data_IF_635336379075
#
_entry.id   IF_635336379075
#
_cell.length_a   1.000
_cell.length_b   1.000
_cell.length_c   1.000
_cell.angle_alpha   90.00
_cell.angle_beta   90.00
_cell.angle_gamma   90.00
#
_symmetry.space_group_name_H-M   'P 1'
#
loop_
_entity.id
_entity.type
_entity.pdbx_description
1 polymer ?
#
# COMPACT_ATOMS: atom_id res chain seq x y z
N UNK A 1 7.97 -13.79 15.21
CA UNK A 1 7.51 -12.70 16.34
C UNK A 1 5.99 -12.88 16.09
N UNK A 2 5.39 -12.87 16.98
CA UNK A 2 3.71 -13.06 17.31
C UNK A 2 3.44 -11.49 17.12
N UNK A 3 2.19 -10.59 16.12
CA UNK A 3 2.43 -9.44 15.87
C UNK A 3 1.82 -8.76 17.51
N UNK A 4 2.20 -7.65 18.19
CA UNK A 4 1.77 -6.81 19.45
C UNK A 4 0.31 -6.68 19.00
N UNK A 5 -0.50 -7.16 19.28
CA UNK A 5 -2.29 -7.01 18.79
C UNK A 5 -3.00 -6.52 20.36
N UNK A 6 -3.27 -5.04 20.35
CA UNK A 6 -3.99 -4.64 21.56
C UNK A 6 -5.37 -5.01 21.36
N UNK A 7 -6.26 -5.55 22.57
CA UNK A 7 -7.75 -5.55 21.98
C UNK A 7 -8.77 -4.94 21.99
N UNK A 8 -9.34 -4.91 21.09
CA UNK A 8 -10.51 -3.41 20.79
C UNK A 8 -11.49 -3.60 21.88
N UNK A 9 -11.65 -2.37 22.09
CA UNK A 9 -12.78 -2.11 22.95
C UNK A 9 -13.57 -1.08 23.09
N UNK A 10 -15.07 -1.52 23.04
CA UNK A 10 -16.19 -0.98 22.37
C UNK A 10 -16.89 -0.02 23.80
N UNK A 11 -16.74 1.33 23.05
CA UNK A 11 -17.34 2.21 24.28
C UNK A 11 -18.64 3.26 23.52
N UNK A 12 -19.13 3.89 24.31
CA UNK A 12 -20.66 4.44 23.56
C UNK A 12 -19.84 5.87 23.45
N UNK A 13 -18.97 6.44 23.85
CA UNK A 13 -18.20 7.88 22.96
C UNK A 13 -17.31 7.04 22.42
N UNK A 14 -17.42 7.98 21.14
CA UNK A 14 -15.74 8.16 19.95
C UNK A 14 -14.67 9.03 21.14
N UNK A 15 -13.49 8.18 20.67
CA UNK A 15 -12.00 8.33 21.56
C UNK A 15 -11.79 9.93 20.59
N UNK A 16 -11.57 10.67 21.12
CA UNK A 16 -11.07 12.14 20.80
C UNK A 16 -9.48 11.44 19.67
N UNK A 17 -8.43 10.86 20.61
CA UNK A 17 -7.83 10.33 20.13
C UNK A 17 -7.95 8.99 19.74
N UNK A 18 -7.61 8.36 18.38
CA UNK A 18 -7.79 6.82 18.03
C UNK A 18 -6.81 6.20 19.11
N UNK A 19 -6.98 4.93 19.24
CA UNK A 19 -6.15 3.69 20.13
C UNK A 19 -6.06 3.28 18.75
N UNK A 20 -4.09 3.06 18.65
CA UNK A 20 -3.59 2.19 18.02
C UNK A 20 -3.76 0.93 18.51
N UNK A 21 -4.56 -0.07 17.21
CA UNK A 21 -4.78 -1.77 18.24
C UNK A 21 -3.31 -2.77 17.77
N UNK A 22 -3.37 -2.18 16.46
CA UNK A 22 -1.91 -3.02 16.02
C UNK A 22 -1.00 -2.16 14.87
N UNK A 23 0.12 -2.01 14.51
CA UNK A 23 0.99 -1.56 13.65
C UNK A 23 2.21 -2.26 12.96
N UNK A 24 1.53 -3.11 12.06
CA UNK A 24 2.53 -3.45 11.60
C UNK A 24 3.72 -3.64 10.28
N UNK A 25 4.09 -4.13 9.53
CA UNK A 25 4.28 -4.56 8.36
C UNK A 25 4.31 -5.82 7.94
N UNK A 26 3.00 -5.31 6.38
CA UNK A 26 2.54 -7.08 6.24
C UNK A 26 2.73 -7.03 4.67
N UNK A 27 3.27 -7.93 3.45
CA UNK A 27 3.44 -8.32 2.49
C UNK A 27 4.35 -6.35 1.97
N UNK A 28 5.37 -6.13 2.69
CA UNK A 28 6.29 -4.86 2.31
C UNK A 28 5.22 -3.54 2.91
N UNK A 29 3.67 -3.19 2.79
CA UNK A 29 3.21 -2.14 3.53
C UNK A 29 2.56 -1.84 4.50
N UNK A 30 2.45 -0.80 5.13
CA UNK A 30 2.68 -0.16 6.75
C UNK A 30 1.31 -0.37 6.76
N UNK A 31 0.38 -1.15 8.13
CA UNK A 31 -0.59 -1.54 7.69
C UNK A 31 -0.87 -1.18 9.31
N UNK A 32 -2.42 -0.47 9.75
CA UNK A 32 -2.84 -0.03 11.07
C UNK A 32 -3.95 -0.21 10.97
N UNK A 33 -4.49 -1.41 12.54
CA UNK A 33 -5.74 -1.49 13.32
C UNK A 33 -5.78 0.21 13.74
N UNK A 34 -7.27 0.45 14.01
CA UNK A 34 -7.33 1.66 15.20
C UNK A 34 -8.56 1.66 15.80
N UNK A 35 -8.99 1.94 16.96
CA UNK A 35 -10.41 1.94 18.01
C UNK A 35 -10.45 2.82 17.78
N UNK A 36 -11.46 3.86 17.24
CA UNK A 36 -12.49 5.11 17.49
C UNK A 36 -12.96 4.87 18.42
N UNK A 37 -12.87 3.95 19.62
CA UNK A 37 -13.83 3.51 21.11
C UNK A 37 -15.29 3.03 20.31
N UNK A 38 -16.14 3.46 19.47
CA UNK A 38 -17.57 3.61 18.87
C UNK A 38 -16.97 2.57 17.91
N UNK A 39 -16.37 1.89 16.93
CA UNK A 39 -15.89 1.08 15.81
C UNK A 39 -14.46 0.83 15.90
N UNK A 40 -13.91 -0.23 15.44
CA UNK A 40 -12.52 -0.14 14.38
C UNK A 40 -12.58 0.36 13.34
N UNK A 41 -11.53 0.62 13.12
CA UNK A 41 -11.07 0.89 11.50
C UNK A 41 -9.50 0.05 11.05
N UNK A 42 -9.54 -0.02 10.11
CA UNK A 42 -7.99 -0.46 9.29
C UNK A 42 -7.66 0.28 8.10
N UNK A 43 -6.36 0.50 7.80
CA UNK A 43 -5.65 0.76 7.16
C UNK A 43 -4.47 0.67 6.15
N UNK A 44 -4.33 0.42 5.01
CA UNK A 44 -2.82 -0.12 4.66
C UNK A 44 -2.13 1.24 3.88
N UNK A 45 -1.16 1.92 3.82
CA UNK A 45 0.01 2.99 3.50
C UNK A 45 0.10 2.27 1.85
N UNK A 46 -0.15 3.58 1.28
CA UNK A 46 0.06 3.23 -0.23
C UNK A 46 1.86 3.88 -0.22
N UNK A 47 2.68 2.97 -0.81
CA UNK A 47 3.78 3.85 -1.32
C UNK A 47 3.34 5.15 -2.05
N UNK A 48 4.23 6.06 -2.33
CA UNK A 48 3.97 7.32 -3.11
C UNK A 48 3.66 7.18 -4.55
N UNK A 49 5.27 6.09 -5.12
CA UNK A 49 5.18 5.53 -6.53
C UNK A 49 3.91 5.16 -6.83
N UNK A 50 3.01 4.39 -6.20
CA UNK A 50 1.94 3.82 -6.40
C UNK A 50 0.82 4.28 -6.49
N UNK A 51 0.59 5.48 -6.08
CA UNK A 51 -1.03 6.17 -5.95
C UNK A 51 -0.81 6.99 -7.37
N UNK A 52 0.28 6.97 -8.20
CA UNK A 52 -0.53 7.40 -9.39
C UNK A 52 -0.54 6.39 -10.30
N UNK A 53 -0.49 4.29 -10.21
CA UNK A 53 -0.82 3.70 -10.41
C UNK A 53 -2.61 3.51 -10.23
N UNK A 54 -2.60 3.36 -8.96
CA UNK A 54 -3.74 3.45 -8.31
C UNK A 54 -5.31 4.07 -8.80
N UNK A 55 -4.54 5.33 -9.38
CA UNK A 55 -5.68 6.38 -10.16
C UNK A 55 -6.63 7.12 -9.38
N UNK A 56 -7.66 6.59 -9.16
CA UNK A 56 -9.04 6.96 -8.28
C UNK A 56 -9.81 6.11 -7.37
N UNK A 57 -10.25 6.73 -6.38
CA UNK A 57 -10.89 6.18 -5.14
C UNK A 57 -11.46 4.53 -5.72
N UNK A 58 -12.53 4.50 -7.35
CA UNK A 58 -13.20 3.58 -7.45
C UNK A 58 -12.34 2.04 -7.93
N UNK A 59 -10.95 2.61 -8.05
CA UNK A 59 -10.11 1.21 -8.46
C UNK A 59 -9.36 0.58 -7.06
N UNK A 60 -10.10 1.11 -6.03
CA UNK A 60 -9.33 0.64 -4.81
C UNK A 60 -10.60 -0.54 -4.35
N UNK A 61 -11.59 -0.68 -4.75
CA UNK A 61 -12.45 -1.37 -4.37
C UNK A 61 -12.38 -2.67 -5.62
N UNK A 62 -11.80 -2.39 -6.53
CA UNK A 62 -11.67 -3.27 -7.52
C UNK A 62 -10.61 -4.23 -7.63
N UNK A 63 -9.56 -3.50 -6.47
CA UNK A 63 -8.08 -4.98 -6.64
C UNK A 63 -8.26 -5.25 -4.50
N UNK A 64 -8.41 -4.89 -3.53
CA UNK A 64 -8.93 -5.17 -2.77
C UNK A 64 -10.36 -5.27 -1.75
N UNK A 65 -10.69 -6.42 -1.95
CA UNK A 65 -11.98 -6.60 -1.18
C UNK A 65 -11.81 -6.72 0.10
N UNK A 66 -12.37 -5.67 0.57
CA UNK A 66 -12.59 -5.72 2.25
C UNK A 66 -13.86 -5.84 2.63
N UNK A 67 -14.26 -5.93 4.29
CA UNK A 67 -15.26 -5.59 4.62
C UNK A 67 -15.78 -4.42 4.48
N UNK A 68 -16.99 -4.23 3.68
CA UNK A 68 -17.76 -2.73 3.72
C UNK A 68 -17.25 -1.86 2.52
N UNK A 69 -16.22 -2.52 1.72
CA UNK A 69 -15.03 -1.75 1.04
C UNK A 69 -14.29 -0.45 1.32
N UNK A 70 -13.89 0.19 0.46
CA UNK A 70 -12.69 0.61 1.09
C UNK A 70 -13.67 2.02 1.24
N UNK A 71 -13.83 2.79 2.23
CA UNK A 71 -14.34 4.08 2.77
C UNK A 71 -13.20 5.46 2.75
N UNK A 72 -11.69 5.14 2.77
CA UNK A 72 -10.93 6.11 2.93
C UNK A 72 -9.46 5.41 1.80
N UNK A 73 -9.57 6.62 1.20
CA UNK A 73 -8.19 6.96 0.36
C UNK A 73 -7.44 7.78 -0.40
N UNK A 74 -6.91 8.69 0.19
CA UNK A 74 -6.22 10.02 0.65
C UNK A 74 -4.78 10.31 1.17
N UNK A 75 -4.65 11.09 1.14
CA UNK A 75 -3.41 11.45 1.88
C UNK A 75 -3.71 11.77 3.10
N UNK A 76 -3.26 11.37 4.18
CA UNK A 76 -3.87 11.72 5.43
C UNK A 76 -2.95 12.93 5.96
N UNK A 77 -4.14 14.10 6.16
CA UNK A 77 -3.54 15.24 6.86
C UNK A 77 -3.74 15.18 8.28
N UNK A 78 -4.30 16.21 9.17
CA UNK A 78 -4.40 17.06 10.44
C UNK A 78 -5.53 16.09 11.01
N UNK A 79 -6.47 15.12 10.00
CA UNK A 79 -7.33 14.73 11.26
C UNK A 79 -6.91 13.25 11.50
N UNK A 80 -5.88 12.57 10.78
CA UNK A 80 -5.39 11.66 12.35
C UNK A 80 -3.83 11.78 12.02
N UNK A 81 -2.82 12.79 13.33
CA UNK A 81 -1.68 13.21 12.67
C UNK A 81 -1.31 11.83 13.04
N UNK A 82 -1.51 10.79 12.85
CA UNK A 82 -0.76 9.63 12.90
C UNK A 82 -0.65 8.69 11.23
N UNK A 83 -1.21 9.49 10.50
CA UNK A 83 -1.64 9.18 9.00
C UNK A 83 -0.86 9.72 7.87
N UNK A 84 0.44 10.10 8.34
CA UNK A 84 1.53 10.76 7.39
C UNK A 84 1.73 9.75 5.87
N UNK A 85 1.35 9.81 5.19
CA UNK A 85 1.19 8.95 4.11
C UNK A 85 -0.03 9.01 3.24
N UNK A 86 -0.53 8.34 1.86
CA UNK A 86 -1.10 7.86 1.15
C UNK A 86 -1.67 6.39 1.72
N UNK A 87 -3.21 6.82 2.25
CA UNK A 87 -3.36 5.37 3.32
C UNK A 87 -4.91 4.99 1.82
N UNK A 88 -5.14 3.97 2.30
CA UNK A 88 -6.15 3.04 1.83
C UNK A 88 -7.07 2.85 3.43
N UNK A 89 -8.14 2.63 3.80
CA UNK A 89 -8.57 2.12 4.68
C UNK A 89 -10.61 1.89 4.71
N UNK A 90 -10.64 1.30 5.56
CA UNK A 90 -12.26 1.18 5.85
C UNK A 90 -12.67 0.83 7.19
N UNK A 91 -13.74 1.16 7.77
CA UNK A 91 -14.49 1.12 8.80
C UNK A 91 -15.00 -0.22 9.65
N UNK A 92 -15.24 -0.61 10.67
CA UNK A 92 -16.03 -1.58 10.47
C UNK A 92 -17.54 -1.13 11.06
N UNK A 93 -18.31 -0.07 10.75
CA UNK A 93 -19.32 0.65 11.01
C UNK A 93 -20.52 0.41 10.40
N UNK A 94 -21.39 -0.94 9.48
CA UNK A 94 -21.93 -1.18 8.74
C UNK A 94 -23.61 -1.45 9.84
N UNK A 95 -24.29 -1.96 8.55
CA UNK A 95 -25.60 -2.64 8.96
C UNK A 95 -24.76 -3.81 9.53
N UNK A 96 -25.66 -3.94 10.74
CA UNK A 96 -25.14 -5.57 11.35
C UNK A 96 -23.92 -5.72 12.08
N UNK A 97 -23.40 -4.28 12.07
CA UNK A 97 -21.72 -4.43 13.29
C UNK A 97 -21.97 -3.96 14.46
N UNK A 98 -21.35 -4.16 16.14
CA UNK A 98 -21.82 -3.26 16.73
C UNK A 98 -21.13 -2.14 16.52
N UNK A 99 -21.88 -1.02 17.09
CA UNK A 99 -21.23 0.10 17.24
C UNK A 99 -21.78 1.32 18.60
N UNK A 100 -20.64 1.65 18.97
CA UNK A 100 -20.59 1.86 20.58
C UNK A 100 -21.93 2.90 20.75
N UNK A 101 -22.77 4.02 20.07
CA UNK A 101 -23.40 4.72 20.33
C UNK A 101 -24.57 3.78 20.40
N UNK A 102 -25.06 2.53 20.23
CA UNK A 102 -26.46 1.75 19.81
C UNK A 102 -26.79 1.57 20.97
N UNK A 103 -26.24 1.54 21.90
CA UNK A 103 -26.35 0.74 23.65
C UNK A 103 -27.02 -0.29 23.66
N UNK A 104 -28.37 -0.61 24.61
CA UNK A 104 -28.68 -1.49 24.59
C UNK A 104 -29.43 -2.42 23.36
N UNK A 105 -29.59 -1.58 22.07
CA UNK A 105 -30.21 -1.64 21.03
C UNK A 105 -29.68 -2.68 20.51
N UNK A 106 -28.59 -2.63 20.00
CA UNK A 106 -27.97 -3.48 19.44
C UNK A 106 -27.30 -4.58 20.18
N UNK A 107 -27.54 -5.15 21.70
CA UNK A 107 -26.74 -6.54 22.46
C UNK A 107 -27.22 -7.59 21.34
N UNK A 108 -28.02 -7.74 21.07
CA UNK A 108 -28.45 -9.21 20.64
C UNK A 108 -28.29 -9.53 19.24
N UNK A 109 -27.67 -8.54 17.96
CA UNK A 109 -27.35 -8.99 16.70
C UNK A 109 -26.79 -8.54 16.00
N UNK A 110 -25.86 -7.88 17.18
CA UNK A 110 -24.54 -7.21 16.21
C UNK A 110 -23.16 -7.65 16.41
N UNK A 111 -22.39 -7.78 15.27
CA UNK A 111 -20.84 -8.47 15.11
C UNK A 111 -19.92 -7.62 15.76
N UNK A 112 -19.27 -8.13 17.17
CA UNK A 112 -18.73 -6.99 17.53
C UNK A 112 -17.35 -7.97 16.83
N UNK A 113 -16.76 -6.89 16.25
CA UNK A 113 -14.89 -6.82 15.64
C UNK A 113 -13.74 -7.46 16.49
N UNK A 114 -13.23 -8.43 16.34
CA UNK A 114 -11.89 -8.34 17.46
C UNK A 114 -10.93 -7.70 16.85
N UNK A 115 -9.47 -7.18 17.26
CA UNK A 115 -8.21 -6.76 16.83
C UNK A 115 -7.74 -7.63 15.57
N UNK A 116 -8.19 -9.02 16.19
CA UNK A 116 -7.46 -10.02 15.40
C UNK A 116 -8.21 -10.51 14.02
N UNK A 117 -9.52 -10.23 14.17
CA UNK A 117 -10.14 -9.44 13.08
C UNK A 117 -9.91 -8.81 12.02
N UNK A 118 -9.47 -7.48 12.33
CA UNK A 118 -8.65 -6.65 11.67
C UNK A 118 -7.64 -6.53 11.11
N UNK A 119 -6.64 -7.69 12.14
CA UNK A 119 -5.12 -7.77 11.42
C UNK A 119 -5.55 -9.14 9.88
N UNK A 120 -6.15 -9.73 10.43
CA UNK A 120 -6.40 -10.72 9.29
C UNK A 120 -6.86 -10.02 7.91
N UNK A 121 -8.11 -9.29 8.36
CA UNK A 121 -8.66 -9.01 6.95
C UNK A 121 -7.10 -7.54 6.57
N UNK A 122 -6.51 -6.90 6.98
CA UNK A 122 -5.68 -5.94 7.27
C UNK A 122 -4.37 -7.08 6.08
N UNK A 123 -3.67 -8.19 6.77
CA UNK A 123 -3.35 -8.79 5.78
C UNK A 123 -3.52 -9.67 4.68
N UNK A 124 -4.52 -10.08 4.43
CA UNK A 124 -5.27 -10.72 3.12
C UNK A 124 -5.55 -9.36 2.41
N UNK A 125 -5.93 -8.21 2.67
CA UNK A 125 -5.73 -6.94 1.80
C UNK A 125 -4.38 -6.54 1.14
N UNK A 126 -3.43 -6.71 1.99
CA UNK A 126 -2.17 -6.24 1.83
C UNK A 126 -1.36 -7.55 0.51
N UNK A 127 -1.91 -8.85 1.15
CA UNK A 127 -1.35 -9.63 -0.48
C UNK A 127 -1.91 -9.41 -0.82
N UNK A 128 -3.51 -9.08 -1.32
CA UNK A 128 -3.59 -8.56 -2.91
C UNK A 128 -3.63 -7.42 -2.94
N UNK A 129 -2.96 -6.38 -3.18
CA UNK A 129 -2.04 -5.25 -3.36
C UNK A 129 -0.88 -6.16 -3.68
N UNK A 130 -0.35 -6.59 -3.29
CA UNK A 130 1.25 -7.33 -3.56
C UNK A 130 1.11 -8.36 -4.53
N UNK A 131 -0.20 -8.96 -4.60
CA UNK A 131 -0.05 -10.14 -6.02
C UNK A 131 -0.66 -9.42 -7.00
N UNK A 132 -1.20 -8.13 -6.85
CA UNK A 132 -1.91 -6.98 -8.05
C UNK A 132 -0.69 -6.13 -8.52
N UNK A 133 0.03 -5.86 -7.76
CA UNK A 133 1.63 -5.16 -8.21
C UNK A 133 2.12 -5.99 -8.63
N UNK A 134 2.08 -7.01 -7.88
CA UNK A 134 3.25 -8.26 -8.41
C UNK A 134 3.07 -8.74 -10.15
N UNK A 135 1.58 -8.40 -10.12
CA UNK A 135 1.06 -8.99 -11.33
C UNK A 135 1.58 -7.56 -12.87
N UNK A 136 1.38 -6.59 -12.55
CA UNK A 136 1.55 -5.44 -12.99
C UNK A 136 2.78 -4.65 -13.34
N UNK A 137 3.53 -5.67 -12.36
CA UNK A 137 5.10 -4.99 -12.77
C UNK A 137 6.06 -6.05 -13.34
N UNK A 138 7.22 -5.24 -13.91
CA UNK A 138 8.43 -6.51 -14.17
C UNK A 138 9.63 -6.38 -13.86
N UNK A 139 10.44 -7.06 -13.13
CA UNK A 139 11.40 -6.75 -13.04
C UNK A 139 12.19 -7.14 -14.23
N UNK A 140 13.04 -5.96 -14.64
CA UNK A 140 14.26 -5.87 -15.77
C UNK A 140 15.50 -5.75 -15.05
N UNK A 141 16.35 -6.23 -16.02
CA UNK A 141 18.14 -6.19 -15.49
C UNK A 141 18.60 -4.93 -16.27
N UNK A 142 19.30 -4.17 -15.44
CA UNK A 142 20.00 -3.35 -16.35
C UNK A 142 21.75 -3.70 -16.71
N UNK A 143 22.14 -3.88 -17.59
CA UNK A 143 23.62 -3.96 -17.28
C UNK A 143 24.67 -2.84 -17.83
N UNK A 144 25.26 -2.22 -16.89
CA UNK A 144 26.66 -1.25 -16.82
C UNK A 144 27.68 -2.11 -16.99
N UNK A 145 28.93 -1.17 -17.28
CA UNK A 145 30.21 -1.35 -17.02
C UNK A 145 30.82 -1.57 -15.79
N UNK A 146 29.64 -0.90 -14.41
CA UNK A 146 30.29 -0.95 -13.41
C UNK A 146 29.47 -2.07 -12.46
N UNK A 147 28.03 -2.83 -13.46
CA UNK A 147 27.57 -3.60 -12.90
C UNK A 147 26.29 -3.90 -13.26
N UNK A 148 25.41 -5.03 -12.58
CA UNK A 148 23.96 -5.22 -12.73
C UNK A 148 23.26 -4.71 -11.78
N UNK A 149 22.30 -3.57 -12.52
CA UNK A 149 21.25 -2.92 -11.10
C UNK A 149 19.96 -3.91 -12.01
N UNK A 150 19.01 -3.82 -10.86
CA UNK A 150 17.59 -4.68 -10.88
C UNK A 150 16.88 -3.11 -10.98
N UNK A 151 15.81 -3.14 -11.44
CA UNK A 151 14.67 -2.31 -11.81
C UNK A 151 13.53 -2.63 -11.76
N UNK A 152 12.39 -2.49 -10.79
CA UNK A 152 10.84 -3.01 -11.06
C UNK A 152 10.45 -1.77 -11.73
N UNK A 153 9.87 -2.03 -13.26
CA UNK A 153 9.14 -1.47 -13.86
C UNK A 153 7.40 -1.71 -14.05
N UNK A 154 6.26 -1.39 -14.76
CA UNK A 154 5.42 -1.48 -15.44
C UNK A 154 5.49 -2.15 -16.51
N UNK A 155 4.88 -3.88 -16.37
CA UNK A 155 4.66 -4.73 -17.66
C UNK A 155 4.31 -3.58 -18.83
N UNK A 156 3.64 -2.69 -18.67
CA UNK A 156 2.59 -1.73 -20.08
C UNK A 156 3.75 -1.18 -20.38
N UNK A 157 5.09 -0.68 -20.19
CA UNK A 157 5.80 0.27 -20.09
C UNK A 157 7.19 -0.17 -20.93
N UNK A 158 7.39 -1.43 -20.78
CA UNK A 158 8.34 -2.58 -21.55
C UNK A 158 8.39 -2.41 -22.79
N UNK A 159 7.80 -2.00 -24.03
CA UNK A 159 7.60 -1.80 -25.29
C UNK A 159 9.07 -0.52 -25.58
N UNK A 160 8.47 0.68 -24.60
CA UNK A 160 8.70 2.07 -24.64
C UNK A 160 9.76 1.65 -23.69
N UNK A 161 10.11 1.21 -23.02
CA UNK A 161 11.69 0.64 -22.34
C UNK A 161 12.31 0.22 -23.55
N UNK A 162 11.99 -0.68 -24.42
CA UNK A 162 13.15 -1.40 -24.99
C UNK A 162 13.59 -0.59 -26.23
N UNK A 163 12.43 0.07 -26.56
CA UNK A 163 12.37 1.44 -27.99
C UNK A 163 13.33 2.07 -27.40
N UNK A 164 13.53 3.01 -25.96
CA UNK A 164 14.45 3.60 -25.60
C UNK A 164 16.12 3.32 -25.22
N UNK A 165 15.80 2.03 -24.72
CA UNK A 165 17.03 1.56 -24.74
C UNK A 165 18.20 1.14 -25.77
N UNK A 166 16.99 0.96 -27.09
CA UNK A 166 17.86 0.93 -28.90
C UNK A 166 18.47 2.02 -29.44
N UNK A 167 17.41 3.43 -28.58
CA UNK A 167 17.57 4.50 -29.10
C UNK A 167 19.21 5.04 -28.20
N UNK A 168 19.15 4.63 -26.66
CA UNK A 168 20.24 5.13 -25.77
C UNK A 168 20.96 4.72 -26.43
N UNK A 169 21.50 3.51 -26.86
CA UNK A 169 22.33 2.71 -27.44
C UNK A 169 22.84 3.10 -28.67
N UNK A 170 22.08 3.51 -29.71
CA UNK A 170 22.45 4.26 -30.83
C UNK A 170 22.90 5.38 -30.66
N UNK A 171 22.08 6.24 -29.77
CA UNK A 171 22.57 7.66 -29.96
C UNK A 171 23.90 7.96 -29.22
N UNK A 172 24.59 7.06 -28.39
CA UNK A 172 25.65 7.31 -27.66
C UNK A 172 27.08 6.39 -28.02
N UNK A 173 27.21 6.27 -29.37
CA UNK A 173 28.52 5.42 -29.85
C UNK A 173 29.86 6.64 -29.68
N UNK A 174 29.55 7.85 -28.81
CA UNK A 174 30.64 8.42 -28.17
C UNK A 174 30.72 8.66 -26.94
N UNK A 175 31.84 8.37 -25.91
CA UNK A 175 32.23 8.94 -24.74
C UNK A 175 30.89 8.01 -23.98
N UNK A 176 31.46 6.55 -23.26
CA UNK A 176 30.78 5.75 -22.50
C UNK A 176 31.06 6.20 -21.21
N UNK A 177 32.52 6.60 -20.23
CA UNK A 177 32.54 6.80 -18.95
C UNK A 177 31.56 7.59 -17.93
N UNK A 178 30.66 7.95 -18.18
CA UNK A 178 30.07 9.02 -17.42
C UNK A 178 28.45 8.88 -17.28
N UNK A 179 28.06 7.72 -17.56
CA UNK A 179 26.58 7.44 -17.43
C UNK A 179 25.71 6.35 -16.93
N UNK A 180 25.77 5.94 -15.38
CA UNK A 180 25.97 4.93 -14.86
C UNK A 180 24.77 5.20 -14.20
N UNK A 181 23.99 6.43 -13.60
CA UNK A 181 22.26 6.83 -13.05
C UNK A 181 21.76 7.12 -14.16
N UNK A 182 22.24 7.43 -15.71
CA UNK A 182 21.42 8.42 -16.71
C UNK A 182 20.99 7.45 -17.05
N UNK A 183 20.50 6.16 -17.33
CA UNK A 183 19.69 5.25 -17.95
C UNK A 183 18.19 5.29 -16.83
N UNK A 184 18.53 4.87 -15.70
CA UNK A 184 16.88 5.42 -14.77
C UNK A 184 16.46 6.52 -14.56
N UNK A 185 17.16 7.36 -14.26
CA UNK A 185 16.85 9.21 -14.45
C UNK A 185 16.80 9.06 -16.04
N UNK A 186 17.34 8.88 -17.01
CA UNK A 186 16.15 8.78 -18.61
C UNK A 186 14.69 8.47 -18.31
N UNK A 187 14.81 7.17 -17.93
CA UNK A 187 13.41 6.29 -17.87
C UNK A 187 12.36 7.15 -17.04
N UNK A 188 12.85 7.62 -16.05
CA UNK A 188 12.35 8.86 -15.25
C UNK A 188 11.94 10.12 -16.11
N UNK A 189 12.75 10.83 -16.85
CA UNK A 189 12.11 11.95 -17.51
C UNK A 189 11.38 11.38 -18.70
N UNK A 190 11.87 10.67 -19.14
CA UNK A 190 10.45 9.70 -20.38
C UNK A 190 9.27 9.38 -19.19
N UNK A 191 8.81 9.82 -18.21
CA UNK A 191 7.58 9.52 -17.63
C UNK A 191 7.56 7.88 -16.94
N UNK A 192 8.89 6.84 -17.23
CA UNK A 192 8.21 5.64 -16.70
C UNK A 192 8.93 5.47 -15.03
N UNK A 193 7.63 5.03 -14.34
CA UNK A 193 7.98 4.54 -12.83
C UNK A 193 9.10 3.69 -12.56
N UNK A 194 10.38 3.92 -12.34
CA UNK A 194 11.24 3.36 -12.10
C UNK A 194 11.06 2.74 -10.47
N UNK A 195 11.55 2.13 -9.57
CA UNK A 195 11.27 1.26 -8.26
C UNK A 195 12.80 0.67 -8.05
N UNK A 196 14.06 1.41 -7.22
CA UNK A 196 14.97 1.02 -7.09
C UNK A 196 14.86 0.34 -5.02
N UNK A 197 16.36 -0.18 -5.32
CA UNK A 197 16.97 -1.98 -4.18
C UNK A 197 15.83 -1.43 -3.01
N UNK A 198 15.63 -0.44 -2.51
CA UNK A 198 15.42 -0.45 -1.07
C UNK A 198 14.03 -1.00 -0.99
N UNK A 199 13.13 -1.14 -1.95
CA UNK A 199 11.70 -1.89 -2.13
C UNK A 199 11.71 -3.51 -2.17
N UNK A 200 13.11 -3.43 -3.52
CA UNK A 200 13.29 -5.39 -3.48
C UNK A 200 14.04 -5.82 -2.46
N UNK A 201 14.55 -5.45 -1.77
CA UNK A 201 14.62 -6.28 -0.33
C UNK A 201 13.77 -6.90 0.59
N UNK A 202 12.68 -6.01 0.68
CA UNK A 202 11.44 -6.59 1.12
C UNK A 202 10.53 -7.11 0.41
N UNK A 203 10.39 -7.47 -0.62
CA UNK A 203 9.73 -8.40 -1.92
C UNK A 203 10.36 -9.48 -1.73
N UNK A 204 11.90 -9.97 -1.85
CA UNK A 204 12.78 -11.01 -1.53
C UNK A 204 12.86 -11.82 -0.52
N UNK A 205 12.31 -10.88 0.74
CA UNK A 205 12.57 -11.44 1.86
C UNK A 205 11.44 -12.48 2.96
N UNK A 206 9.91 -12.55 1.81
CA UNK A 206 8.77 -13.63 2.39
C UNK A 206 9.06 -14.87 2.18
#
# INVERSE_FOLDING_TARGET
MKPDIRPMRYSNDRLREPEILFYERLYGFRCLGLSYGTHPAAYIELPEEYVGVFGNYSFYDMVVSVYGGVTFAQKGGDLDSMLKGYWIGWDYMHLGDKFGKFGALAEHSSKSWTSEDLYKHCKAAAKQLFEFIGEKMEVIEIKSADGVQLVKVKKSDLDQIKTLAVEYSHGYAMDAPKYQCAFTEFLQKEGIVVITDDVIAAVIQL
#
